data_IF_635755338540
#
_entry.id   IF_635755338540
#
_cell.length_a   1.000
_cell.length_b   1.000
_cell.length_c   1.000
_cell.angle_alpha   90.00
_cell.angle_beta   90.00
_cell.angle_gamma   90.00
#
_symmetry.space_group_name_H-M   'P 1'
#
loop_
_entity.id
_entity.type
_entity.pdbx_description
1 polymer ?
#
# COMPACT_ATOMS: atom_id res chain seq x y z
N UNK A 1 -48.27 -29.50 -11.78
CA UNK A 1 -47.07 -29.76 -12.43
C UNK A 1 -46.40 -28.50 -12.90
N UNK A 2 -45.26 -28.45 -12.21
CA UNK A 2 -44.13 -28.27 -12.72
C UNK A 2 -44.01 -27.07 -13.65
N UNK A 3 -42.94 -25.83 -13.35
CA UNK A 3 -41.80 -25.91 -12.75
C UNK A 3 -40.99 -24.59 -12.79
N UNK A 4 -40.00 -24.53 -12.21
CA UNK A 4 -39.32 -23.13 -11.63
C UNK A 4 -38.02 -23.00 -13.39
N UNK A 5 -37.64 -21.98 -13.37
CA UNK A 5 -36.28 -21.72 -13.21
C UNK A 5 -35.78 -19.84 -13.92
N UNK A 6 -35.09 -19.40 -12.86
CA UNK A 6 -34.39 -17.82 -13.50
C UNK A 6 -33.51 -18.00 -13.99
N UNK A 7 -33.61 -16.59 -15.05
CA UNK A 7 -32.19 -16.30 -15.67
C UNK A 7 -31.22 -15.91 -15.05
N UNK A 8 -30.43 -16.90 -15.54
CA UNK A 8 -28.98 -15.98 -15.52
C UNK A 8 -28.35 -15.22 -16.55
N UNK A 9 -27.62 -13.97 -15.71
CA UNK A 9 -27.32 -13.09 -16.12
C UNK A 9 -25.63 -13.22 -15.77
N UNK A 10 -24.84 -13.92 -16.90
CA UNK A 10 -23.67 -14.43 -16.55
C UNK A 10 -22.46 -13.17 -16.61
N UNK A 11 -21.57 -12.70 -15.67
CA UNK A 11 -20.98 -12.13 -15.89
C UNK A 11 -20.05 -12.45 -17.16
N UNK A 12 -20.14 -11.54 -18.18
CA UNK A 12 -19.42 -11.29 -19.49
C UNK A 12 -18.42 -10.63 -19.30
N UNK A 13 -16.80 -10.38 -19.14
CA UNK A 13 -16.24 -9.49 -19.16
C UNK A 13 -15.60 -9.86 -20.48
N UNK A 14 -15.33 -7.80 -20.57
CA UNK A 14 -15.01 -7.38 -22.17
C UNK A 14 -14.22 -8.01 -22.78
N UNK A 15 -14.99 -8.41 -23.98
CA UNK A 15 -14.01 -9.04 -25.12
C UNK A 15 -12.51 -8.38 -25.35
N UNK A 16 -11.73 -9.12 -25.98
CA UNK A 16 -10.29 -8.63 -26.51
C UNK A 16 -10.45 -7.45 -27.24
N UNK A 17 -11.34 -7.13 -28.26
CA UNK A 17 -11.93 -5.76 -28.48
C UNK A 17 -11.88 -4.53 -27.63
N UNK A 18 -12.95 -4.92 -26.58
CA UNK A 18 -13.24 -3.78 -25.32
C UNK A 18 -11.49 -3.53 -25.00
N UNK A 19 -11.09 -4.15 -24.98
CA UNK A 19 -9.43 -4.30 -23.95
C UNK A 19 -8.85 -3.16 -24.63
N UNK A 20 -8.64 -3.18 -26.04
CA UNK A 20 -7.73 -2.58 -27.00
C UNK A 20 -8.32 -1.22 -27.53
N UNK A 21 -9.78 -0.95 -27.07
CA UNK A 21 -10.06 0.57 -26.84
C UNK A 21 -9.79 1.30 -25.72
N UNK A 22 -9.03 0.38 -24.62
CA UNK A 22 -8.07 0.76 -23.64
C UNK A 22 -7.00 1.44 -23.57
N UNK A 23 -5.98 0.50 -24.79
CA UNK A 23 -4.61 1.16 -25.05
C UNK A 23 -4.53 2.30 -25.82
N UNK A 24 -5.53 3.24 -26.01
CA UNK A 24 -5.40 4.60 -26.83
C UNK A 24 -6.01 5.54 -25.34
N UNK A 25 -5.47 5.54 -24.13
CA UNK A 25 -5.70 6.84 -23.96
C UNK A 25 -4.44 7.11 -23.18
N UNK A 26 -3.54 7.77 -24.21
CA UNK A 26 -2.35 8.72 -24.07
C UNK A 26 -2.38 9.76 -22.98
N UNK A 27 -1.63 9.67 -22.21
CA UNK A 27 -1.64 10.89 -21.06
C UNK A 27 -0.76 11.91 -21.88
N UNK A 28 -1.62 13.11 -21.92
CA UNK A 28 -1.06 14.17 -22.04
C UNK A 28 -0.04 14.55 -22.15
N UNK A 29 1.13 14.67 -22.49
CA UNK A 29 2.18 15.53 -22.46
C UNK A 29 2.20 17.22 -22.90
N UNK A 30 2.35 17.68 -21.72
CA UNK A 30 1.87 19.62 -22.12
C UNK A 30 3.59 19.73 -22.53
N UNK A 31 4.24 19.91 -23.90
CA UNK A 31 5.17 20.35 -24.58
C UNK A 31 4.66 21.67 -25.80
N UNK A 32 4.74 22.81 -25.11
CA UNK A 32 4.17 24.25 -26.29
C UNK A 32 6.19 24.34 -26.49
N UNK A 33 6.22 25.12 -27.66
CA UNK A 33 7.33 25.18 -28.19
C UNK A 33 8.07 27.14 -27.80
N UNK A 34 9.30 27.02 -27.83
CA UNK A 34 9.95 28.04 -28.81
C UNK A 34 11.37 28.33 -28.07
N UNK A 35 12.40 28.46 -28.90
CA UNK A 35 13.04 28.79 -30.14
C UNK A 35 15.12 28.31 -30.06
N UNK A 36 15.46 28.23 -31.19
CA UNK A 36 16.67 28.49 -31.63
C UNK A 36 17.47 29.52 -31.81
N UNK A 37 18.57 30.02 -31.09
CA UNK A 37 19.66 30.53 -31.14
C UNK A 37 21.24 30.15 -31.02
N UNK A 38 21.96 29.97 -32.04
CA UNK A 38 23.11 29.78 -32.15
C UNK A 38 24.03 31.53 -32.29
N UNK A 39 24.75 31.22 -31.47
CA UNK A 39 25.88 31.86 -31.25
C UNK A 39 27.13 31.58 -30.57
N UNK A 40 28.34 31.76 -31.48
CA UNK A 40 29.19 31.44 -30.99
C UNK A 40 30.11 32.28 -29.95
N UNK A 41 31.23 31.70 -28.99
CA UNK A 41 32.20 32.27 -28.20
C UNK A 41 32.96 31.19 -27.48
N UNK A 42 34.40 31.68 -27.82
CA UNK A 42 35.57 30.80 -27.45
C UNK A 42 36.06 31.60 -26.41
N UNK A 43 36.42 30.97 -25.04
CA UNK A 43 36.98 31.24 -24.38
C UNK A 43 37.09 30.42 -22.78
N UNK A 44 38.45 29.93 -22.42
CA UNK A 44 39.49 29.94 -21.19
C UNK A 44 38.60 28.79 -20.38
N UNK A 45 39.51 27.76 -20.03
CA UNK A 45 39.67 26.88 -19.47
C UNK A 45 40.68 27.29 -18.03
N UNK A 46 39.59 26.97 -16.76
CA UNK A 46 40.10 27.35 -15.46
C UNK A 46 39.78 26.06 -14.42
N UNK A 47 41.16 24.81 -14.37
CA UNK A 47 40.35 23.75 -13.64
C UNK A 47 39.73 24.56 -12.17
N UNK A 48 38.82 23.73 -11.68
CA UNK A 48 38.32 23.81 -10.07
C UNK A 48 38.70 22.46 -9.59
N UNK A 49 39.30 22.30 -8.69
CA UNK A 49 39.42 21.17 -7.72
C UNK A 49 38.33 20.34 -7.42
N UNK A 50 38.36 19.00 -7.56
CA UNK A 50 37.48 18.07 -6.78
C UNK A 50 38.06 18.44 -5.41
N UNK A 51 36.91 18.98 -4.31
CA UNK A 51 37.28 18.60 -2.62
C UNK A 51 36.01 17.19 -2.51
N UNK A 52 36.60 16.46 -2.70
CA UNK A 52 35.61 14.75 -2.53
C UNK A 52 35.16 15.16 -0.42
N UNK A 53 34.26 15.14 -0.21
CA UNK A 53 33.49 15.76 0.94
C UNK A 53 33.13 13.80 1.26
N UNK A 54 33.78 13.26 2.09
CA UNK A 54 33.63 11.82 2.48
C UNK A 54 32.40 12.07 3.00
N UNK A 55 31.43 11.11 2.69
CA UNK A 55 30.22 10.70 2.99
C UNK A 55 29.99 9.65 4.49
N UNK A 56 29.56 9.83 6.10
CA UNK A 56 29.99 9.01 6.55
C UNK A 56 29.29 7.51 6.56
N UNK A 57 29.33 6.43 6.83
CA UNK A 57 29.44 5.20 6.27
C UNK A 57 28.45 4.55 6.71
N UNK A 58 27.31 4.25 6.15
CA UNK A 58 26.30 3.80 6.46
C UNK A 58 26.15 2.59 7.09
N UNK A 59 25.34 2.46 8.39
CA UNK A 59 25.51 0.85 9.12
C UNK A 59 24.53 0.18 8.04
N UNK A 60 25.10 -0.78 7.36
CA UNK A 60 25.06 -2.01 6.75
C UNK A 60 23.83 -2.97 7.57
N UNK A 61 22.92 -2.83 7.02
CA UNK A 61 21.63 -3.85 7.68
C UNK A 61 21.94 -5.28 6.55
N UNK A 62 22.33 -5.94 6.89
CA UNK A 62 22.32 -7.44 6.25
C UNK A 62 21.42 -8.31 7.32
N UNK A 63 20.33 -8.67 6.36
CA UNK A 63 19.42 -9.54 6.85
C UNK A 63 18.77 -9.84 5.71
N UNK A 64 18.83 -11.00 4.72
CA UNK A 64 18.08 -11.67 4.02
C UNK A 64 16.74 -11.54 3.62
N UNK A 65 16.69 -11.11 2.52
CA UNK A 65 15.08 -11.81 1.62
C UNK A 65 15.07 -13.08 1.64
N UNK A 66 13.67 -13.38 2.23
CA UNK A 66 12.69 -14.35 2.11
C UNK A 66 11.51 -13.60 2.20
N UNK A 67 10.49 -13.75 0.54
CA UNK A 67 9.56 -13.21 0.57
C UNK A 67 8.67 -14.93 1.07
N UNK A 68 8.47 -15.04 2.47
CA UNK A 68 7.20 -15.59 2.62
C UNK A 68 5.74 -15.60 2.37
N UNK A 69 5.60 -15.28 0.83
CA UNK A 69 4.30 -15.46 0.04
C UNK A 69 3.43 -16.79 1.01
N UNK A 70 3.91 -17.37 1.73
CA UNK A 70 2.60 -18.18 2.53
C UNK A 70 2.24 -18.39 3.92
N UNK A 71 2.63 -16.64 5.02
CA UNK A 71 2.29 -16.85 6.19
C UNK A 71 0.68 -16.22 6.14
N UNK A 72 0.16 -15.28 5.43
CA UNK A 72 -0.68 -14.40 5.03
C UNK A 72 -2.23 -14.90 4.87
N UNK A 73 -1.62 -16.14 4.09
CA UNK A 73 -2.75 -16.94 3.23
C UNK A 73 -2.94 -18.28 4.25
N UNK A 74 -1.90 -18.51 4.85
CA UNK A 74 -2.49 -19.72 5.78
C UNK A 74 -2.86 -19.07 6.92
N UNK A 75 -2.87 -18.03 7.66
CA UNK A 75 -3.75 -16.98 8.75
C UNK A 75 -4.38 -16.87 8.10
N UNK A 76 -5.30 -16.18 6.91
CA UNK A 76 -6.47 -15.93 6.56
C UNK A 76 -7.28 -17.57 6.23
N UNK A 77 -6.57 -18.61 6.32
CA UNK A 77 -7.65 -19.84 6.03
C UNK A 77 -7.75 -20.30 7.54
N UNK A 78 -7.14 -19.87 8.60
CA UNK A 78 -7.68 -20.01 10.22
C UNK A 78 -8.58 -19.25 10.91
N UNK A 79 -8.36 -17.89 10.13
CA UNK A 79 -8.98 -16.56 10.38
C UNK A 79 -10.68 -16.77 10.59
N UNK A 80 -11.22 -16.19 11.58
CA UNK A 80 -12.46 -16.67 11.81
C UNK A 80 -13.13 -15.10 12.25
N UNK A 81 -14.57 -14.42 10.80
CA UNK A 81 -14.99 -13.39 11.25
C UNK A 81 -15.91 -14.27 12.71
N UNK A 82 -15.61 -13.85 13.77
CA UNK A 82 -16.04 -14.92 15.13
C UNK A 82 -15.54 -14.11 16.41
N UNK A 83 -16.83 -12.91 16.85
CA UNK A 83 -17.33 -13.06 18.35
C UNK A 83 -16.38 -11.75 19.09
N UNK A 84 -16.92 -11.12 20.10
CA UNK A 84 -16.25 -10.62 21.27
C UNK A 84 -14.84 -10.60 21.63
N UNK A 85 -14.16 -11.26 21.00
CA UNK A 85 -13.02 -11.26 21.75
C UNK A 85 -11.89 -10.65 20.90
N UNK A 86 -11.20 -9.62 21.85
CA UNK A 86 -10.35 -8.57 21.20
C UNK A 86 -9.20 -9.42 20.10
N UNK A 87 -9.05 -8.87 19.43
CA UNK A 87 -8.27 -9.25 18.26
C UNK A 87 -6.63 -8.81 18.68
N UNK A 88 -5.44 -9.35 18.13
CA UNK A 88 -4.11 -9.31 18.23
C UNK A 88 -4.17 -7.60 17.96
N UNK A 89 -4.64 -6.60 17.34
CA UNK A 89 -4.78 -5.30 16.88
C UNK A 89 -5.30 -4.48 18.43
N UNK A 90 -5.98 -5.19 18.29
CA UNK A 90 -7.07 -4.66 20.08
C UNK A 90 -6.04 -4.79 21.16
N UNK A 91 -4.76 -5.45 21.22
CA UNK A 91 -3.87 -6.00 22.14
C UNK A 91 -2.87 -4.76 21.80
N UNK A 92 -2.54 -4.50 20.66
CA UNK A 92 -1.84 -3.25 20.36
C UNK A 92 -2.19 -2.08 20.71
N UNK A 93 -3.33 -2.13 20.44
CA UNK A 93 -4.10 -0.68 20.71
C UNK A 93 -4.30 -0.38 22.20
N UNK A 94 -4.46 -1.78 23.12
CA UNK A 94 -4.63 -1.02 24.27
C UNK A 94 -3.57 -1.34 25.08
N UNK A 95 -2.44 -1.27 24.03
CA UNK A 95 -0.40 -1.44 24.42
C UNK A 95 -0.08 -2.76 25.98
N UNK A 96 -1.43 -3.97 25.69
CA UNK A 96 -0.24 -5.02 26.18
C UNK A 96 0.56 -5.90 25.50
N UNK A 97 0.51 -5.56 23.90
CA UNK A 97 1.11 -6.54 23.06
C UNK A 97 2.31 -5.06 22.59
N UNK A 98 3.41 -4.75 22.64
CA UNK A 98 4.59 -3.91 22.02
C UNK A 98 4.32 -3.96 20.33
N UNK A 99 4.06 -3.25 19.76
CA UNK A 99 4.34 -2.98 18.36
C UNK A 99 5.39 -1.30 18.16
N UNK A 100 6.32 -1.13 16.95
CA UNK A 100 6.74 -0.38 16.52
C UNK A 100 5.90 1.00 16.15
N UNK A 101 5.42 1.93 16.78
CA UNK A 101 4.30 2.72 16.31
C UNK A 101 4.72 4.10 15.47
N UNK A 102 4.61 4.27 14.98
CA UNK A 102 4.64 4.99 13.92
C UNK A 102 3.90 6.66 13.86
N UNK A 103 2.45 6.33 14.01
CA UNK A 103 1.78 7.59 14.31
C UNK A 103 0.43 7.00 15.16
N UNK A 104 0.45 8.07 15.98
CA UNK A 104 -1.22 7.88 16.27
C UNK A 104 -2.11 9.36 16.75
N UNK A 105 -2.97 8.90 16.47
CA UNK A 105 -4.58 10.13 16.63
C UNK A 105 -5.56 9.33 17.72
N UNK A 106 -6.57 10.55 17.56
CA UNK A 106 -8.05 9.42 18.21
C UNK A 106 -8.41 8.89 17.42
N UNK A 107 -8.67 8.39 15.90
CA UNK A 107 -9.20 7.72 15.11
C UNK A 107 -8.44 6.40 14.98
N UNK A 108 -6.73 6.34 14.57
CA UNK A 108 -6.08 5.53 13.87
C UNK A 108 -4.84 5.29 14.60
N UNK A 109 -4.45 3.85 14.76
CA UNK A 109 -2.78 4.00 15.00
C UNK A 109 -2.53 3.36 14.01
N UNK A 110 -1.13 3.79 13.62
CA UNK A 110 0.46 3.02 12.78
C UNK A 110 0.99 2.64 13.33
N UNK A 111 1.54 1.30 12.79
CA UNK A 111 2.68 0.70 13.58
C UNK A 111 3.53 -0.67 12.37
N UNK A 112 4.67 -0.54 12.37
CA UNK A 112 5.45 -1.66 11.43
C UNK A 112 4.67 -3.13 11.46
N UNK A 113 4.77 -3.60 10.08
CA UNK A 113 4.47 -4.78 10.11
C UNK A 113 5.28 -6.04 10.99
N UNK A 114 4.81 -6.96 11.69
CA UNK A 114 6.00 -7.99 12.15
C UNK A 114 6.64 -9.01 11.22
N UNK A 115 5.80 -9.00 10.04
CA UNK A 115 6.34 -10.04 9.03
C UNK A 115 6.55 -9.42 7.59
N UNK A 116 7.18 -8.30 7.59
CA UNK A 116 7.22 -7.54 6.49
C UNK A 116 7.59 -7.82 5.44
N UNK A 117 7.01 -7.58 4.29
CA UNK A 117 6.79 -7.46 2.65
C UNK A 117 7.62 -6.88 1.95
N UNK A 118 8.01 -5.93 2.24
CA UNK A 118 8.60 -4.82 1.65
C UNK A 118 9.83 -4.15 2.68
N UNK A 119 10.92 -3.47 2.49
CA UNK A 119 11.75 -2.52 3.10
C UNK A 119 10.95 -1.92 3.72
N UNK A 120 9.88 -1.15 3.39
CA UNK A 120 9.06 -0.98 4.21
C UNK A 120 7.19 -1.11 4.33
N UNK A 121 7.02 -1.98 5.06
CA UNK A 121 6.23 -2.79 5.17
C UNK A 121 5.18 -2.16 6.48
N UNK A 122 4.06 -1.67 6.85
CA UNK A 122 3.23 -0.93 8.05
C UNK A 122 1.58 -1.24 7.60
N UNK A 123 0.90 -0.93 8.98
CA UNK A 123 -0.65 -1.10 9.15
C UNK A 123 -1.01 0.23 9.56
N UNK A 124 -1.90 0.86 8.30
CA UNK A 124 -2.84 2.26 9.72
C UNK A 124 -4.13 1.15 10.22
N UNK A 125 -4.25 0.62 10.98
CA UNK A 125 -5.79 0.52 11.85
C UNK A 125 -6.43 1.62 12.35
N UNK A 126 -7.77 1.58 12.06
CA UNK A 126 -8.49 2.54 12.97
C UNK A 126 -9.16 1.79 14.73
N UNK A 127 -8.86 2.70 15.48
CA UNK A 127 -9.50 1.92 16.78
C UNK A 127 -10.67 1.89 17.02
N UNK A 128 -11.87 2.20 16.00
CA UNK A 128 -13.16 1.88 16.05
C UNK A 128 -12.43 0.28 15.61
N UNK A 129 -13.47 -0.64 16.01
CA UNK A 129 -13.22 -2.36 15.45
C UNK A 129 -14.19 -3.00 14.59
N UNK A 130 -14.04 -1.82 13.25
CA UNK A 130 -14.18 -2.62 12.06
C UNK A 130 -13.56 -3.88 11.96
N UNK A 131 -14.35 -5.26 11.33
CA UNK A 131 -13.89 -6.70 11.37
C UNK A 131 -12.82 -6.51 10.27
N UNK A 132 -13.82 -5.69 9.13
CA UNK A 132 -13.14 -5.77 7.37
C UNK A 132 -14.25 -4.96 6.83
N UNK A 133 -13.04 -4.74 5.52
CA UNK A 133 -13.88 -3.82 4.73
C UNK A 133 -15.35 -3.77 4.41
N UNK A 134 -15.71 -5.05 3.90
CA UNK A 134 -17.31 -5.60 3.55
C UNK A 134 -18.60 -5.30 4.46
N UNK A 135 -17.53 -5.17 5.97
CA UNK A 135 -18.70 -4.47 6.99
C UNK A 135 -18.65 -3.07 7.75
N UNK A 136 -17.85 -2.31 6.77
CA UNK A 136 -17.89 -0.89 7.07
C UNK A 136 -19.14 -0.11 6.73
N UNK A 137 -19.34 0.73 7.47
CA UNK A 137 -21.01 1.52 7.23
C UNK A 137 -21.00 2.42 6.73
N UNK A 138 -22.03 3.37 5.94
CA UNK A 138 -21.92 4.59 5.51
C UNK A 138 -21.30 5.53 6.64
N UNK A 139 -21.76 5.83 7.78
CA UNK A 139 -21.13 6.36 9.34
C UNK A 139 -19.07 6.07 9.00
N UNK A 140 -18.58 5.50 8.67
CA UNK A 140 -17.60 4.82 8.63
C UNK A 140 -16.71 6.02 7.62
N UNK A 141 -17.49 6.26 6.75
CA UNK A 141 -16.93 7.15 5.38
C UNK A 141 -15.77 8.13 6.04
N UNK A 142 -16.16 8.69 6.79
CA UNK A 142 -15.14 9.70 7.03
C UNK A 142 -13.24 9.31 7.77
N UNK A 143 -13.74 8.23 8.66
CA UNK A 143 -12.85 7.55 9.56
C UNK A 143 -11.93 6.75 8.17
N UNK A 144 -12.46 6.22 6.88
CA UNK A 144 -12.05 5.53 6.00
C UNK A 144 -11.01 6.15 5.21
N UNK A 145 -11.81 7.50 4.79
CA UNK A 145 -11.02 8.85 4.58
C UNK A 145 -9.74 8.93 4.99
N UNK A 146 -9.60 9.01 6.26
CA UNK A 146 -8.53 9.55 7.15
C UNK A 146 -7.62 8.17 7.34
N UNK A 147 -8.35 7.39 7.72
CA UNK A 147 -6.75 5.85 7.40
C UNK A 147 -6.25 6.18 6.06
N UNK A 148 -7.05 6.65 4.93
CA UNK A 148 -5.53 6.72 3.64
C UNK A 148 -5.01 8.32 3.90
N UNK A 149 -5.64 9.29 4.00
CA UNK A 149 -4.46 10.34 4.39
C UNK A 149 -3.83 9.84 5.66
N UNK A 150 -3.84 9.53 6.29
CA UNK A 150 -2.78 8.81 7.78
C UNK A 150 -1.76 8.16 6.67
N UNK A 151 -1.99 6.89 5.92
CA UNK A 151 -1.39 6.51 5.34
C UNK A 151 -0.66 6.85 4.26
N UNK A 152 -1.12 8.03 3.53
CA UNK A 152 -0.09 8.85 2.52
C UNK A 152 0.71 9.56 3.35
N UNK A 153 0.55 10.36 4.56
CA UNK A 153 1.79 11.02 5.48
C UNK A 153 2.26 10.12 6.50
N UNK A 154 2.22 9.36 6.19
CA UNK A 154 3.06 8.03 6.86
C UNK A 154 3.83 7.60 5.91
N UNK A 155 3.37 7.26 4.69
CA UNK A 155 4.32 6.52 3.74
C UNK A 155 5.33 7.74 2.99
N UNK A 156 5.16 9.59 2.96
CA UNK A 156 6.21 10.36 2.84
C UNK A 156 7.04 10.77 4.03
N UNK A 157 6.96 10.39 5.36
CA UNK A 157 7.43 10.80 6.42
C UNK A 157 8.88 9.04 6.29
N UNK A 158 7.91 8.10 5.89
CA UNK A 158 9.21 6.95 5.74
C UNK A 158 9.63 6.93 4.28
N UNK A 159 10.09 7.97 3.86
CA UNK A 159 10.77 7.94 2.40
C UNK A 159 10.42 7.04 1.54
N UNK A 160 8.86 6.96 1.25
CA UNK A 160 8.26 6.80 0.08
C UNK A 160 7.80 7.56 -1.01
N UNK A 161 9.23 8.37 -1.55
CA UNK A 161 8.80 9.26 -2.75
C UNK A 161 8.68 9.22 -3.69
N UNK A 162 9.29 7.01 -4.13
CA UNK A 162 8.97 7.19 -5.59
C UNK A 162 8.07 6.16 -5.43
N UNK A 163 7.09 6.32 -4.74
CA UNK A 163 5.90 5.16 -5.03
C UNK A 163 5.83 4.08 -3.86
N UNK A 164 4.55 3.68 -3.52
CA UNK A 164 4.29 2.46 -2.58
C UNK A 164 2.96 1.69 -3.37
N UNK A 165 1.89 1.18 -2.68
CA UNK A 165 1.07 0.30 -2.93
C UNK A 165 0.48 0.19 -1.17
N UNK A 166 -0.75 0.42 -1.29
CA UNK A 166 -1.80 -0.07 -0.28
C UNK A 166 -3.09 -1.15 -0.54
N UNK A 167 -2.58 -1.65 0.56
CA UNK A 167 -3.50 -3.07 -0.15
C UNK A 167 -4.57 -2.96 1.40
N UNK A 168 -5.79 -3.48 0.75
CA UNK A 168 -6.74 -3.76 1.85
C UNK A 168 -7.63 -5.39 1.88
N UNK A 169 -7.21 -6.30 2.47
CA UNK A 169 -7.28 -7.43 2.24
C UNK A 169 -8.93 -7.96 3.02
N UNK A 170 -9.91 -8.56 2.24
CA UNK A 170 -11.05 -8.78 2.50
C UNK A 170 -11.36 -10.03 2.78
N UNK A 171 -11.78 -11.27 3.93
CA UNK A 171 -11.84 -12.54 3.94
C UNK A 171 -10.99 -13.45 3.60
N UNK A 172 -11.06 -14.75 3.22
CA UNK A 172 -10.37 -15.81 3.31
C UNK A 172 -9.52 -15.45 1.73
N UNK A 173 -10.29 -15.38 0.59
CA UNK A 173 -9.81 -15.03 -0.33
C UNK A 173 -8.60 -13.85 -0.99
N UNK A 174 -9.40 -12.03 0.03
CA UNK A 174 -8.03 -11.65 -0.17
C UNK A 174 -7.17 -12.07 1.02
N UNK A 175 -6.86 -13.05 1.65
CA UNK A 175 -6.04 -12.94 2.36
C UNK A 175 -5.69 -12.45 3.87
N UNK A 176 -6.88 -12.26 4.44
CA UNK A 176 -7.30 -11.37 5.72
C UNK A 176 -6.97 -12.44 6.57
N UNK A 177 -5.68 -11.97 7.06
CA UNK A 177 -5.09 -12.84 8.53
C UNK A 177 -5.75 -12.30 9.80
N UNK A 178 -5.78 -11.27 9.95
CA UNK A 178 -6.90 -10.38 11.17
C UNK A 178 -8.09 -9.75 10.86
N UNK A 179 -9.33 -10.01 11.54
CA UNK A 179 -10.76 -9.76 11.41
C UNK A 179 -10.45 -8.33 12.34
N UNK A 180 -9.78 -7.25 11.53
CA UNK A 180 -9.78 -5.96 12.24
C UNK A 180 -8.79 -5.47 11.04
N UNK A 181 -10.17 -4.40 10.19
CA UNK A 181 -9.55 -3.17 9.20
C UNK A 181 -8.70 -2.95 9.23
N UNK A 182 -7.52 -3.30 8.31
CA UNK A 182 -6.22 -2.55 8.64
C UNK A 182 -5.77 -2.21 6.70
N UNK A 183 -4.98 -1.03 7.01
CA UNK A 183 -4.35 -0.69 5.44
C UNK A 183 -3.22 -1.21 5.75
N UNK A 184 -2.59 -2.14 4.48
CA UNK A 184 -0.88 -1.96 4.21
C UNK A 184 -0.03 -1.04 3.15
N UNK A 185 0.61 -0.69 3.61
CA UNK A 185 1.20 0.00 3.08
C UNK A 185 2.70 -0.59 2.84
N UNK A 186 2.74 -0.65 1.41
CA UNK A 186 4.14 -1.57 1.01
C UNK A 186 4.87 -0.65 -0.06
N UNK A 187 6.26 -0.47 0.48
CA UNK A 187 7.29 0.41 -0.66
C UNK A 187 8.82 -0.03 -0.18
N UNK A 188 9.65 1.06 -0.82
CA UNK A 188 11.06 0.79 -0.73
C UNK A 188 11.81 -0.12 -1.88
N UNK A 189 10.67 -1.06 -2.37
CA UNK A 189 11.40 -1.82 -3.68
C UNK A 189 10.07 -1.53 -4.47
N UNK A 190 10.47 -2.05 -5.49
CA UNK A 190 9.42 -2.36 -6.83
C UNK A 190 8.38 -3.56 -6.66
N UNK A 191 7.44 -3.45 -6.77
CA UNK A 191 5.86 -3.70 -6.65
C UNK A 191 5.60 -4.45 -8.04
N UNK A 192 5.60 -5.99 -8.02
CA UNK A 192 5.26 -6.29 -9.26
C UNK A 192 3.68 -6.41 -8.90
N UNK A 193 3.17 -6.88 -10.73
CA UNK A 193 2.27 -7.27 -10.60
C UNK A 193 1.77 -8.48 -11.50
N UNK A 194 1.17 -9.26 -11.29
CA UNK A 194 -0.53 -8.90 -10.72
C UNK A 194 0.02 -8.62 -8.63
N UNK A 195 -0.96 -7.94 -8.25
CA UNK A 195 -0.79 -7.42 -6.90
C UNK A 195 -1.37 -8.70 -5.77
N UNK A 196 -0.78 -9.62 -6.08
CA UNK A 196 -1.07 -11.46 -5.33
C UNK A 196 -0.92 -11.90 -6.24
#
# INVERSE_FOLDING_TARGET
MAGFAPGSRGNQWPSRADLERWRGWEIPTAEGKMAAAVMLAAGLCVARRALAVARPRGAQVRGAASATDGNEVAKAQQAAPGGAAPTIFSRILDRSLPADILYEDQQCLVFRDVAPQAPVHFLVIPKKPIPRISQAEEEDQQLLGHLLLVAKKTAKAEGLGDGYRLVINDGKLGAQSVYHLHIHVLGGRQLHWPPG
#
